data_IF_991466136221
#
_entry.id   IF_991466136221
#
_cell.length_a   1.000
_cell.length_b   1.000
_cell.length_c   1.000
_cell.angle_alpha   90.00
_cell.angle_beta   90.00
_cell.angle_gamma   90.00
#
_symmetry.space_group_name_H-M   'P 1'
#
loop_
_entity.id
_entity.type
_entity.pdbx_description
1 polymer ?
#
# COMPACT_ATOMS: atom_id res chain seq x y z
N UNK A 1 13.21 19.49 30.36
CA UNK A 1 11.64 19.34 30.12
C UNK A 1 10.67 20.11 29.92
N UNK A 2 10.90 21.65 29.96
CA UNK A 2 10.11 23.17 29.53
C UNK A 2 10.52 23.03 28.03
N UNK A 3 11.68 22.36 27.72
CA UNK A 3 11.97 23.38 25.94
C UNK A 3 11.70 22.59 24.75
N UNK A 4 11.03 21.00 24.97
CA UNK A 4 10.34 20.17 24.27
C UNK A 4 9.21 20.53 23.85
N UNK A 5 8.13 21.11 25.69
CA UNK A 5 6.99 21.52 25.28
C UNK A 5 6.72 22.97 24.74
N UNK A 6 7.77 23.70 24.76
CA UNK A 6 7.79 25.12 24.25
C UNK A 6 7.55 25.04 22.36
N UNK A 7 8.76 23.79 21.67
CA UNK A 7 8.89 23.49 20.06
C UNK A 7 7.22 23.24 19.79
N UNK A 8 6.35 22.56 20.49
CA UNK A 8 5.00 21.92 19.98
C UNK A 8 4.50 23.18 20.17
N UNK A 9 4.25 23.68 21.22
CA UNK A 9 3.35 24.96 21.02
C UNK A 9 3.71 26.33 19.98
N UNK A 10 4.93 26.44 19.73
CA UNK A 10 5.61 27.44 18.50
C UNK A 10 5.09 26.87 17.21
N UNK A 11 5.00 25.91 16.93
CA UNK A 11 5.09 24.90 15.87
C UNK A 11 3.41 24.76 15.31
N UNK A 12 2.20 23.99 16.33
CA UNK A 12 0.78 24.18 16.71
C UNK A 12 0.88 22.26 15.69
N UNK A 13 2.15 21.68 15.81
CA UNK A 13 1.91 19.99 15.04
C UNK A 13 1.76 19.31 15.94
N UNK A 14 0.33 19.05 15.80
CA UNK A 14 0.30 17.65 17.42
C UNK A 14 1.38 16.74 17.56
N UNK A 15 1.54 16.79 19.07
CA UNK A 15 2.78 15.86 19.79
C UNK A 15 2.64 14.28 19.05
N UNK A 16 3.68 14.28 18.41
CA UNK A 16 3.80 12.58 17.74
C UNK A 16 3.40 11.69 18.74
N UNK A 17 3.76 11.99 20.11
CA UNK A 17 3.38 10.94 20.92
C UNK A 17 1.44 11.30 21.49
N UNK A 18 1.40 12.15 21.18
CA UNK A 18 -0.54 12.40 20.94
C UNK A 18 -1.24 11.44 20.09
N UNK A 19 -0.81 11.33 19.34
CA UNK A 19 -1.08 9.85 18.37
C UNK A 19 -1.47 8.48 18.83
N UNK A 20 -2.60 8.03 19.49
CA UNK A 20 -2.65 7.01 20.21
C UNK A 20 -1.86 5.47 19.35
N UNK A 21 -1.87 4.50 20.22
CA UNK A 21 -0.69 3.49 19.46
C UNK A 21 -1.13 3.48 17.95
N UNK A 22 -0.47 3.16 16.56
CA UNK A 22 -0.36 2.67 15.52
C UNK A 22 -1.43 1.42 15.87
N UNK A 23 -2.71 1.32 14.82
CA UNK A 23 -3.44 0.17 14.12
C UNK A 23 -3.18 0.17 12.94
N UNK A 24 -2.79 -0.93 12.62
CA UNK A 24 -2.68 -1.63 10.87
C UNK A 24 -4.16 -2.08 10.69
N UNK A 25 -4.02 -2.21 9.39
CA UNK A 25 -5.35 -3.04 9.06
C UNK A 25 -5.55 -4.56 9.56
N UNK A 26 -6.11 -5.32 9.40
CA UNK A 26 -6.48 -6.98 9.85
C UNK A 26 -5.29 -7.70 8.88
N UNK A 27 -4.78 -8.87 9.43
CA UNK A 27 -3.73 -9.56 8.41
C UNK A 27 -4.77 -10.18 7.63
N UNK A 28 -4.59 -10.30 6.50
CA UNK A 28 -4.86 -10.75 5.10
C UNK A 28 -6.35 -10.07 4.81
N UNK A 29 -6.06 -8.41 4.85
CA UNK A 29 -6.40 -7.18 4.19
C UNK A 29 -6.37 -7.41 2.62
N UNK A 30 -6.97 -7.12 1.77
CA UNK A 30 -7.06 -7.36 0.13
C UNK A 30 -6.24 -6.34 -0.12
N UNK A 31 -5.55 -6.78 -1.13
CA UNK A 31 -4.61 -5.18 -1.56
C UNK A 31 -5.49 -4.40 -2.28
N UNK A 32 -6.73 -5.12 -2.49
CA UNK A 32 -7.56 -3.62 -3.44
C UNK A 32 -7.64 -2.75 -2.45
N UNK A 33 -7.87 -2.66 -1.00
CA UNK A 33 -8.02 -1.53 0.17
C UNK A 33 -6.68 -0.87 0.17
N UNK A 34 -5.78 -0.85 -0.43
CA UNK A 34 -4.55 -0.37 -0.14
C UNK A 34 -4.71 0.70 -0.75
N UNK A 35 -4.23 2.18 -0.52
CA UNK A 35 -4.04 3.96 -0.39
C UNK A 35 -3.66 3.98 -1.75
N UNK A 36 -4.39 4.74 -2.63
CA UNK A 36 -3.85 5.30 -3.90
C UNK A 36 -2.60 5.72 -3.36
N UNK A 37 -1.55 5.72 -4.85
CA UNK A 37 -0.50 6.53 -4.85
C UNK A 37 -0.41 7.62 -6.29
N UNK A 38 -0.34 8.95 -6.29
CA UNK A 38 -0.56 9.68 -7.35
C UNK A 38 -1.73 9.88 -7.94
N UNK A 39 -2.51 9.56 -7.28
CA UNK A 39 -4.39 8.94 -8.07
C UNK A 39 -4.49 7.94 -8.71
N UNK A 40 -3.50 6.65 -8.93
CA UNK A 40 -3.77 5.76 -9.53
C UNK A 40 -3.74 4.60 -8.11
N UNK A 41 -4.31 3.49 -8.32
CA UNK A 41 -4.27 2.55 -7.59
C UNK A 41 -3.20 2.14 -6.84
N UNK A 42 -2.94 1.25 -5.96
CA UNK A 42 -1.87 1.28 -5.70
C UNK A 42 -0.79 -0.52 -6.08
N UNK A 43 -1.78 -1.05 -6.81
CA UNK A 43 -1.59 -1.80 -7.69
C UNK A 43 -2.47 -2.10 -9.36
N UNK A 44 -1.05 -2.32 -10.03
CA UNK A 44 -2.01 -2.25 -11.74
C UNK A 44 -1.95 -4.33 -12.03
N UNK A 45 -3.10 -4.00 -12.59
CA UNK A 45 -3.60 -5.48 -12.93
C UNK A 45 -3.06 -6.11 -14.41
N UNK A 46 -2.33 -6.92 -14.94
CA UNK A 46 -2.61 -7.63 -16.38
C UNK A 46 -2.35 -8.96 -16.78
N UNK A 47 -2.54 -9.07 -17.69
CA UNK A 47 -2.73 -11.07 -17.99
C UNK A 47 -1.71 -10.83 -19.02
N UNK A 48 -0.29 -11.90 -18.68
CA UNK A 48 0.45 -12.07 -19.54
C UNK A 48 0.26 -12.70 -21.03
N UNK A 49 -0.74 -13.37 -21.59
CA UNK A 49 -1.43 -13.46 -23.18
C UNK A 49 -2.91 -13.25 -23.10
N UNK A 50 -3.58 -12.89 -23.88
CA UNK A 50 -4.61 -12.49 -24.55
C UNK A 50 -4.74 -13.73 -25.85
N UNK A 51 -3.95 -14.04 -26.65
CA UNK A 51 -3.95 -15.21 -27.28
C UNK A 51 -4.30 -16.32 -26.90
N UNK A 52 -4.20 -16.97 -25.65
CA UNK A 52 -3.93 -18.20 -25.39
C UNK A 52 -4.16 -18.02 -23.61
N UNK A 53 -5.19 -17.71 -23.46
CA UNK A 53 -6.08 -17.19 -22.08
C UNK A 53 -5.91 -18.39 -20.75
N UNK A 54 -5.95 -19.36 -21.35
CA UNK A 54 -6.26 -20.91 -20.44
C UNK A 54 -4.81 -21.20 -19.96
N UNK A 55 -3.26 -20.90 -20.91
CA UNK A 55 -1.89 -20.38 -20.31
C UNK A 55 -1.54 -19.36 -19.67
N UNK A 56 -2.19 -18.37 -19.90
CA UNK A 56 -1.95 -16.98 -19.39
C UNK A 56 -1.71 -16.98 -17.49
N UNK A 57 -0.70 -16.03 -17.50
CA UNK A 57 -0.75 -15.99 -15.60
C UNK A 57 -1.24 -14.47 -15.58
N UNK A 58 -2.18 -14.07 -14.18
CA UNK A 58 -2.42 -12.89 -13.83
C UNK A 58 -1.31 -12.60 -13.16
N UNK A 59 -0.88 -11.11 -13.46
CA UNK A 59 0.02 -10.47 -12.81
C UNK A 59 -0.47 -8.97 -12.25
N UNK A 60 -0.07 -8.75 -11.10
CA UNK A 60 -0.10 -7.38 -10.43
C UNK A 60 1.03 -6.96 -10.20
N UNK A 61 0.72 -5.87 -10.39
CA UNK A 61 2.29 -4.90 -9.73
C UNK A 61 2.47 -3.57 -8.99
N UNK A 62 2.90 -3.90 -8.10
CA UNK A 62 3.06 -2.82 -7.28
C UNK A 62 3.48 -1.35 -7.83
N UNK A 63 2.43 -0.28 -7.72
CA UNK A 63 2.58 1.19 -8.25
C UNK A 63 3.51 1.81 -7.20
N UNK A 64 3.43 1.44 -6.16
CA UNK A 64 4.24 2.52 -5.02
C UNK A 64 6.11 1.50 -4.73
N UNK A 65 6.04 0.23 -4.96
CA UNK A 65 7.28 -0.25 -4.78
C UNK A 65 7.49 -0.88 -6.44
N UNK A 66 8.34 0.00 -7.35
CA UNK A 66 8.60 -0.83 -8.20
C UNK A 66 9.49 -1.51 -8.66
N UNK A 67 8.98 -3.44 -9.47
CA UNK A 67 10.26 -4.49 -8.77
C UNK A 67 9.03 -5.79 -7.65
N UNK A 68 7.76 -4.82 -6.99
CA UNK A 68 7.22 -5.69 -7.00
C UNK A 68 6.15 -6.50 -7.18
N UNK A 69 6.13 -7.74 -7.34
CA UNK A 69 4.76 -8.45 -8.25
C UNK A 69 3.81 -9.44 -7.60
N UNK A 70 2.86 -9.86 -7.75
CA UNK A 70 2.24 -11.21 -6.94
C UNK A 70 1.29 -11.71 -8.49
N UNK A 71 1.82 -12.98 -8.77
CA UNK A 71 1.35 -14.34 -9.87
C UNK A 71 0.56 -15.22 -9.95
N UNK A 72 -0.34 -15.39 -10.18
CA UNK A 72 -1.06 -16.35 -10.59
C UNK A 72 -1.18 -16.89 -11.83
N UNK A 73 -1.15 -18.17 -11.50
CA UNK A 73 -1.66 -18.83 -12.99
C UNK A 73 -3.08 -19.45 -12.72
N UNK A 74 -3.72 -20.67 -13.84
CA UNK A 74 -4.71 -21.51 -13.20
C UNK A 74 -4.10 -22.96 -13.29
N UNK A 75 -3.30 -23.32 -13.20
CA UNK A 75 -2.55 -24.56 -13.55
C UNK A 75 -3.11 -24.90 -11.99
N UNK A 76 -3.90 -26.21 -12.02
CA UNK A 76 -4.39 -26.88 -10.69
C UNK A 76 -3.28 -27.31 -9.69
#
# INVERSE_FOLDING_TARGET
>A
MEEHEALHALTGLPDARAAGPERGPSILTRISQDLPVLGVAAWSGRISSTLLPEFACAILSSNLWPGAHAVANSSG
#
